data_IF_488626050172
#
_entry.id   IF_488626050172
#
_cell.length_a   1.000
_cell.length_b   1.000
_cell.length_c   1.000
_cell.angle_alpha   90.00
_cell.angle_beta   90.00
_cell.angle_gamma   90.00
#
_symmetry.space_group_name_H-M   'P 1'
#
loop_
_entity.id
_entity.type
_entity.pdbx_description
1 polymer ?
#
# COMPACT_ATOMS: atom_id res chain seq x y z
N UNK A 1 19.21 -5.25 -14.52
CA UNK A 1 18.31 -3.59 -14.35
C UNK A 1 17.05 -4.05 -13.38
N UNK A 2 16.98 -4.30 -12.28
CA UNK A 2 16.15 -4.32 -11.88
C UNK A 2 15.90 -2.85 -10.24
N UNK A 3 16.51 -1.81 -10.81
CA UNK A 3 16.35 -1.10 -10.26
C UNK A 3 14.95 0.10 -10.05
N UNK A 4 14.85 0.12 -11.56
CA UNK A 4 14.23 0.85 -12.23
C UNK A 4 12.41 0.61 -12.07
N UNK A 5 12.01 -0.22 -11.56
CA UNK A 5 10.35 -0.90 -11.38
C UNK A 5 10.07 -0.45 -10.30
N UNK A 6 11.32 -0.55 -9.17
CA UNK A 6 10.67 -0.01 -7.67
C UNK A 6 10.58 1.57 -7.83
N UNK A 7 11.17 2.05 -8.74
CA UNK A 7 11.03 3.74 -8.00
C UNK A 7 9.77 3.91 -9.00
N UNK A 8 8.98 3.21 -9.57
CA UNK A 8 7.50 3.85 -10.48
C UNK A 8 6.85 3.69 -9.43
N UNK A 9 6.66 2.62 -8.59
CA UNK A 9 5.76 2.20 -7.63
C UNK A 9 5.96 3.35 -6.66
N UNK A 10 7.18 3.46 -6.45
CA UNK A 10 7.16 4.60 -5.15
C UNK A 10 6.78 5.83 -5.50
N UNK A 11 7.10 6.21 -6.55
CA UNK A 11 6.54 7.73 -7.24
C UNK A 11 5.56 7.91 -7.73
N UNK A 12 4.27 6.67 -8.16
CA UNK A 12 3.38 6.94 -8.26
C UNK A 12 2.45 6.94 -6.69
N UNK A 13 2.60 5.96 -5.76
CA UNK A 13 2.17 6.22 -4.29
C UNK A 13 2.76 7.52 -3.62
N UNK A 14 4.00 8.43 -3.88
CA UNK A 14 4.29 9.77 -3.50
C UNK A 14 3.48 10.85 -3.83
N UNK A 15 3.48 10.17 -5.14
CA UNK A 15 2.69 11.64 -6.42
C UNK A 15 0.96 11.90 -5.78
N UNK A 16 0.81 10.60 -5.54
CA UNK A 16 -0.93 10.32 -5.04
C UNK A 16 -1.02 11.24 -3.61
N UNK A 17 0.43 11.38 -2.94
CA UNK A 17 0.65 11.98 -1.36
C UNK A 17 1.10 13.69 -1.88
N UNK A 18 1.36 14.09 -2.83
CA UNK A 18 1.65 15.23 -2.84
C UNK A 18 0.63 16.25 -3.15
N UNK A 19 -0.66 15.59 -3.69
CA UNK A 19 -2.20 15.96 -4.24
C UNK A 19 -3.14 16.39 -2.93
N UNK A 20 -2.66 15.34 -1.51
CA UNK A 20 -3.60 15.70 -0.25
C UNK A 20 -2.39 16.40 0.82
N UNK A 21 -0.98 16.15 0.39
CA UNK A 21 -0.65 17.56 0.98
C UNK A 21 -0.74 18.93 1.41
N UNK A 22 -1.76 19.19 0.88
CA UNK A 22 -2.69 20.51 0.78
C UNK A 22 -3.72 20.73 2.39
N UNK A 23 -3.51 19.67 2.82
CA UNK A 23 -4.91 19.62 3.92
C UNK A 23 -4.18 18.49 5.34
N UNK A 24 -3.08 19.53 6.40
CA UNK A 24 -2.62 19.00 7.29
C UNK A 24 -2.15 18.00 8.28
N UNK A 25 -1.53 18.71 9.24
CA UNK A 25 -1.16 17.64 10.36
C UNK A 25 0.63 16.93 10.16
N UNK A 26 1.23 17.02 10.41
CA UNK A 26 2.72 16.59 10.09
C UNK A 26 3.16 15.55 10.90
N UNK A 27 2.12 15.02 11.78
CA UNK A 27 2.31 13.66 11.95
C UNK A 27 1.67 12.44 11.25
N UNK A 28 0.44 13.13 10.97
CA UNK A 28 -0.84 12.13 10.35
C UNK A 28 0.43 12.00 8.67
N UNK A 29 1.07 13.12 8.31
CA UNK A 29 1.86 12.69 6.73
C UNK A 29 2.68 11.76 6.95
N UNK A 30 3.94 11.89 8.31
CA UNK A 30 4.56 11.09 8.84
C UNK A 30 4.38 9.66 8.56
N UNK A 31 3.42 9.45 9.17
CA UNK A 31 2.82 7.85 9.41
C UNK A 31 2.11 7.28 8.26
N UNK A 32 1.68 7.96 7.45
CA UNK A 32 1.71 7.68 5.82
C UNK A 32 2.54 7.05 5.43
N UNK A 33 3.73 8.34 4.85
CA UNK A 33 4.84 7.98 4.63
C UNK A 33 5.65 6.89 5.27
N UNK A 34 5.87 6.76 6.38
CA UNK A 34 6.18 5.44 6.95
C UNK A 34 5.86 3.92 6.55
N UNK A 35 4.18 4.22 6.24
CA UNK A 35 3.59 2.95 5.99
C UNK A 35 3.78 2.76 4.99
N UNK A 36 3.55 3.55 3.93
CA UNK A 36 3.91 3.83 2.59
C UNK A 36 5.39 2.87 2.06
N UNK A 37 6.23 3.50 2.76
CA UNK A 37 7.49 2.83 2.54
C UNK A 37 7.87 1.28 3.04
N UNK A 38 6.94 0.87 4.23
CA UNK A 38 7.39 -0.52 4.53
C UNK A 38 6.46 -0.75 3.53
N UNK A 39 5.32 -1.07 3.65
CA UNK A 39 4.35 -1.35 2.32
C UNK A 39 5.59 -1.88 1.05
N UNK A 40 5.97 -0.46 0.44
CA UNK A 40 6.84 -0.71 -0.73
C UNK A 40 8.02 -1.56 -0.68
N UNK A 41 8.44 -1.74 0.24
CA UNK A 41 9.77 -2.79 0.59
C UNK A 41 9.14 -4.16 0.31
N UNK A 42 8.14 -4.56 1.27
CA UNK A 42 6.98 -6.19 1.61
C UNK A 42 6.88 -6.50 0.14
N UNK A 43 6.20 -5.53 -0.55
CA UNK A 43 5.97 -5.85 -2.04
C UNK A 43 7.33 -5.99 -2.68
N UNK A 44 8.18 -5.42 -3.06
CA UNK A 44 9.63 -5.86 -3.49
C UNK A 44 10.07 -7.00 -3.03
N UNK A 45 9.63 -7.22 -1.98
CA UNK A 45 10.78 -8.24 -1.29
C UNK A 45 9.86 -9.89 -2.10
N UNK A 46 8.44 -9.51 -2.21
CA UNK A 46 7.58 -11.04 -2.74
C UNK A 46 8.65 -11.63 -3.79
N UNK A 47 8.85 -13.17 -3.23
CA UNK A 47 9.45 -14.01 -4.20
C UNK A 47 9.00 -14.08 -6.13
N UNK A 48 7.46 -13.49 -6.00
CA UNK A 48 6.85 -13.23 -7.25
C UNK A 48 6.87 -12.19 -7.96
N UNK A 49 7.71 -11.23 -7.09
CA UNK A 49 7.38 -9.50 -7.62
C UNK A 49 8.16 -9.43 -9.10
N UNK A 50 9.32 -10.19 -9.55
CA UNK A 50 9.87 -9.62 -10.52
C UNK A 50 9.17 -10.50 -12.03
N UNK A 51 8.50 -11.62 -11.34
CA UNK A 51 7.92 -12.35 -12.37
C UNK A 51 6.65 -11.54 -12.83
N UNK A 52 6.02 -11.12 -11.52
CA UNK A 52 4.68 -10.33 -11.77
C UNK A 52 4.44 -9.17 -11.73
N UNK A 53 5.96 -8.20 -12.50
CA UNK A 53 6.35 -6.94 -12.21
C UNK A 53 4.89 -6.25 -13.32
N UNK A 54 4.38 -6.53 -13.64
CA UNK A 54 3.33 -6.12 -14.61
C UNK A 54 1.85 -6.23 -13.93
N UNK A 55 1.65 -6.97 -12.85
CA UNK A 55 1.04 -7.10 -12.17
C UNK A 55 0.25 -6.26 -11.08
N UNK A 56 1.46 -5.76 -10.67
CA UNK A 56 1.75 -5.09 -9.96
C UNK A 56 1.67 -3.70 -10.02
N UNK A 57 2.30 -3.19 -10.92
CA UNK A 57 2.64 -1.81 -11.89
C UNK A 57 0.70 -1.33 -12.21
N UNK A 58 0.35 -2.42 -12.52
CA UNK A 58 -0.98 -2.30 -13.05
C UNK A 58 -1.90 -2.24 -12.08
N UNK A 59 -1.75 -2.97 -10.83
CA UNK A 59 -3.20 -2.91 -9.29
C UNK A 59 -2.39 -1.85 -8.60
N UNK A 60 -1.16 -1.60 -8.45
CA UNK A 60 -0.91 -1.31 -7.27
C UNK A 60 -1.08 0.41 -6.83
N UNK A 61 -1.67 1.16 -7.87
CA UNK A 61 -2.21 2.39 -7.45
C UNK A 61 -3.55 2.29 -7.37
N UNK A 62 -4.41 1.27 -7.45
CA UNK A 62 -5.80 0.92 -7.65
C UNK A 62 -5.52 0.39 -5.84
N UNK A 63 -4.79 -0.50 -5.78
CA UNK A 63 -4.70 -0.82 -4.40
C UNK A 63 -4.56 0.20 -3.63
N UNK A 64 -3.63 0.74 -3.28
CA UNK A 64 -3.04 2.15 -3.04
C UNK A 64 -4.40 2.95 -2.35
N UNK A 65 -4.87 3.32 -3.71
CA UNK A 65 -6.05 4.15 -3.22
C UNK A 65 -7.83 3.74 -2.52
N UNK A 66 -7.54 2.64 -2.88
CA UNK A 66 -8.66 1.75 -2.36
C UNK A 66 -7.96 1.84 -0.43
N UNK A 67 -6.90 1.15 -0.20
CA UNK A 67 -6.83 0.85 1.01
C UNK A 67 -6.31 2.27 1.69
N UNK A 68 -6.14 3.95 0.89
CA UNK A 68 -5.87 5.12 1.55
C UNK A 68 -7.42 5.46 1.92
N UNK A 69 -8.23 5.28 1.13
CA UNK A 69 -9.65 6.02 0.91
C UNK A 69 -10.06 5.38 2.16
N UNK A 70 -10.24 4.04 2.69
CA UNK A 70 -10.63 3.17 4.03
C UNK A 70 -10.07 3.27 5.13
N UNK A 71 -8.70 3.90 5.17
CA UNK A 71 -7.66 4.18 6.16
C UNK A 71 -7.50 5.52 6.94
N UNK A 72 -7.74 6.57 5.69
CA UNK A 72 -7.29 7.88 6.55
C UNK A 72 -9.41 8.20 5.88
N UNK A 73 -9.18 9.15 7.28
CA UNK A 73 -10.21 10.39 7.68
C UNK A 73 -9.79 11.30 7.78
N UNK A 74 -10.19 12.10 7.27
CA UNK A 74 -10.28 13.69 6.91
C UNK A 74 -10.18 14.44 8.32
N UNK A 75 -9.36 15.46 8.45
CA UNK A 75 -10.24 15.71 9.91
C UNK A 75 -11.12 16.78 9.75
N UNK A 76 -12.45 17.29 10.36
CA UNK A 76 -12.93 18.38 10.18
C UNK A 76 -13.07 19.38 11.57
N UNK A 77 -14.00 20.38 11.82
CA UNK A 77 -13.57 21.50 12.79
C UNK A 77 -13.28 21.04 14.15
N UNK A 78 -13.82 19.51 14.67
CA UNK A 78 -13.94 18.65 15.95
C UNK A 78 -13.08 18.01 16.04
N UNK A 79 -12.18 16.84 15.15
CA UNK A 79 -11.57 16.09 14.99
C UNK A 79 -10.57 16.11 14.51
N UNK A 80 -9.07 15.97 14.80
CA UNK A 80 -8.14 15.34 14.06
C UNK A 80 -8.25 14.82 12.79
N UNK A 81 -7.36 14.50 11.91
CA UNK A 81 -7.34 13.83 10.75
C UNK A 81 -6.22 12.38 11.28
N UNK A 82 -6.77 11.40 10.75
CA UNK A 82 -6.20 10.52 11.51
C UNK A 82 -5.89 8.86 10.27
N UNK A 83 -5.07 8.86 10.47
CA UNK A 83 -4.44 7.70 9.44
C UNK A 83 -4.47 6.22 10.09
N UNK A 84 -5.30 4.77 10.11
CA UNK A 84 -5.18 3.59 10.16
C UNK A 84 -4.08 2.71 9.34
N UNK A 85 -2.63 2.58 9.83
CA UNK A 85 -2.01 1.90 8.94
C UNK A 85 -2.20 0.13 8.84
N UNK A 86 -2.82 -0.48 9.80
CA UNK A 86 -3.17 -2.07 9.64
C UNK A 86 -4.17 -1.82 9.18
N UNK A 87 -5.30 -1.34 8.86
CA UNK A 87 -6.57 -0.68 8.20
C UNK A 87 -6.46 -0.40 6.53
N UNK A 88 -5.08 0.36 6.73
CA UNK A 88 -4.26 0.20 4.62
C UNK A 88 -3.87 -0.83 4.32
N UNK A 89 -2.88 -1.76 5.19
CA UNK A 89 -2.08 -2.68 4.70
C UNK A 89 -3.10 -4.04 4.46
N UNK A 90 -4.53 -4.28 5.34
CA UNK A 90 -5.07 -5.20 5.03
C UNK A 90 -6.01 -5.22 3.64
N UNK A 91 -6.63 -4.11 3.52
CA UNK A 91 -7.50 -3.53 2.72
C UNK A 91 -6.15 -3.36 1.51
N UNK A 92 -4.99 -2.67 1.43
CA UNK A 92 -3.95 -2.79 0.35
C UNK A 92 -3.97 -4.47 -0.21
N UNK A 93 -3.71 -5.34 0.53
CA UNK A 93 -3.18 -6.67 0.68
C UNK A 93 -4.65 -7.38 0.19
N UNK A 94 -5.96 -6.95 0.56
CA UNK A 94 -7.24 -7.67 -0.12
C UNK A 94 -7.49 -7.34 -1.21
N UNK A 95 -6.87 -6.42 -1.71
CA UNK A 95 -7.47 -5.51 -3.06
C UNK A 95 -6.38 -6.23 -4.22
N UNK A 96 -5.31 -6.39 -3.31
CA UNK A 96 -4.18 -7.56 -4.63
C UNK A 96 -4.15 -8.66 -4.40
N UNK A 97 -4.93 -9.82 -3.55
CA UNK A 97 -5.33 -11.20 -3.61
C UNK A 97 -6.62 -11.30 -4.07
N UNK A 98 -7.60 -10.27 -4.24
CA UNK A 98 -8.39 -10.50 -5.13
C UNK A 98 -8.44 -10.46 -6.25
N UNK A 99 -7.49 -9.53 -7.24
CA UNK A 99 -6.82 -9.73 -8.39
C UNK A 99 -6.38 -10.92 -8.72
N UNK A 100 -5.31 -11.37 -7.85
CA UNK A 100 -4.68 -12.75 -8.26
C UNK A 100 -5.27 -13.76 -8.63
N UNK A 101 -6.70 -13.53 -7.50
CA UNK A 101 -7.44 -14.31 -7.32
C UNK A 101 -8.32 -14.57 -8.86
N UNK A 102 -9.00 -13.15 -9.13
CA UNK A 102 -9.40 -13.10 -10.67
C UNK A 102 -8.96 -13.52 -11.71
N UNK A 103 -6.95 -13.37 -11.51
CA UNK A 103 -6.93 -13.94 -12.83
C UNK A 103 -5.90 -15.41 -12.68
N UNK A 104 -6.26 -16.35 -11.51
CA UNK A 104 -6.17 -17.54 -11.14
C UNK A 104 -5.31 -18.16 -10.84
N UNK A 105 -4.27 -16.86 -10.21
CA UNK A 105 -2.85 -17.11 -9.78
C UNK A 105 -2.91 -17.66 -8.05
N UNK A 106 -3.11 -18.73 -7.92
CA UNK A 106 -3.19 -19.11 -6.53
C UNK A 106 -1.84 -18.71 -6.18
N UNK A 107 -0.73 -18.92 -6.40
CA UNK A 107 0.68 -18.81 -5.40
C UNK A 107 0.87 -17.24 -5.42
N UNK A 108 0.68 -16.46 -5.88
CA UNK A 108 0.16 -15.06 -5.69
C UNK A 108 -0.58 -14.42 -4.64
N UNK A 109 -1.76 -15.20 -4.83
CA UNK A 109 -2.86 -14.93 -3.76
C UNK A 109 -2.29 -15.46 -1.67
N UNK A 110 -1.62 -16.40 -2.30
CA UNK A 110 -1.10 -17.58 -0.86
C UNK A 110 0.12 -16.01 -0.39
N UNK A 111 1.11 -16.06 -1.55
CA UNK A 111 2.11 -15.00 -0.90
C UNK A 111 1.69 -13.65 -0.70
N UNK A 112 0.53 -12.83 -1.17
CA UNK A 112 -0.13 -11.47 -0.77
C UNK A 112 -1.00 -11.84 0.33
N UNK A 113 -1.29 -12.72 1.18
CA UNK A 113 -1.84 -13.15 2.40
C UNK A 113 -0.83 -13.21 3.41
N UNK A 114 0.46 -14.03 2.78
CA UNK A 114 1.82 -13.81 3.70
C UNK A 114 2.27 -12.43 4.30
N UNK A 115 2.31 -11.62 3.07
CA UNK A 115 2.68 -10.60 3.14
C UNK A 115 1.57 -10.19 4.02
N UNK A 116 0.41 -9.94 4.08
CA UNK A 116 -0.46 -8.82 4.67
C UNK A 116 -0.22 -9.98 6.35
N UNK A 117 0.10 -10.79 6.69
CA UNK A 117 -0.02 -11.10 7.74
C UNK A 117 1.69 -10.24 8.78
N UNK A 118 2.21 -9.99 7.52
CA UNK A 118 3.65 -9.46 7.93
C UNK A 118 3.28 -8.11 8.28
N UNK A 119 3.19 -7.38 7.03
CA UNK A 119 2.69 -5.76 7.26
C UNK A 119 1.75 -5.60 8.70
N UNK A 120 0.65 -6.33 8.97
CA UNK A 120 0.16 -6.03 10.23
C UNK A 120 0.47 -6.04 11.63
N UNK A 121 1.54 -7.22 11.60
CA UNK A 121 2.81 -7.19 12.37
C UNK A 121 3.56 -6.25 12.58
N UNK A 122 3.45 -5.45 11.46
CA UNK A 122 5.55 -4.68 11.35
C UNK A 122 4.36 -3.25 11.96
N UNK A 123 3.19 -3.07 11.75
CA UNK A 123 2.50 -1.67 11.61
C UNK A 123 1.71 -1.64 12.83
N UNK A 124 1.35 -2.63 13.94
CA UNK A 124 0.89 -2.44 14.98
C UNK A 124 1.89 -2.52 16.02
N UNK A 125 3.54 -2.66 15.58
CA UNK A 125 4.12 -2.32 16.54
C UNK A 125 4.88 -1.04 16.89
#
# INVERSE_FOLDING_TARGET
>A
MQRVVGALVTIAIVGGLAYFRFQANEATDQKIDDTLSIVVEHVQQLPSYSQNSAFFDLHLESAHSAAFNSAYSSGGRRSPARFDAAKYAKVFCEHLSKRAQEKGDQKLDVEIRDMQIKLEQALDS
#
